data_IF_276812587754
#
_entry.id   IF_276812587754
#
_cell.length_a   1.000
_cell.length_b   1.000
_cell.length_c   1.000
_cell.angle_alpha   90.00
_cell.angle_beta   90.00
_cell.angle_gamma   90.00
#
_symmetry.space_group_name_H-M   'P 1'
#
loop_
_entity.id
_entity.type
_entity.pdbx_description
1 polymer ?
#
# COMPACT_ATOMS: atom_id res chain seq x y z
N UNK A 1 -23.92 -4.67 -9.97
CA UNK A 1 -23.27 -5.19 -9.58
C UNK A 1 -21.68 -4.16 -10.37
N UNK A 2 -20.07 -4.31 -9.36
CA UNK A 2 -19.38 -2.94 -10.25
C UNK A 2 -18.20 -4.18 -10.05
N UNK A 3 -17.47 -3.58 -10.79
CA UNK A 3 -15.75 -3.99 -10.85
C UNK A 3 -14.94 -3.95 -9.56
N UNK A 4 -14.53 -4.91 -9.31
CA UNK A 4 -13.19 -4.93 -8.10
C UNK A 4 -11.99 -4.69 -8.26
N UNK A 5 -10.89 -3.79 -7.72
CA UNK A 5 -9.72 -3.72 -8.40
C UNK A 5 -8.88 -3.85 -6.63
N UNK A 6 -7.23 -4.46 -7.35
CA UNK A 6 -6.45 -4.41 -6.47
C UNK A 6 -5.17 -4.12 -6.55
N UNK A 7 -4.27 -3.26 -6.12
CA UNK A 7 -2.94 -2.59 -6.48
C UNK A 7 -1.68 -3.71 -6.31
N UNK A 8 -1.31 -4.20 -7.75
CA UNK A 8 -0.05 -5.18 -7.91
C UNK A 8 1.12 -5.00 -8.16
N UNK A 9 1.83 -5.26 -8.04
CA UNK A 9 3.41 -5.09 -8.46
C UNK A 9 3.80 -6.69 -9.33
N UNK A 10 3.96 -6.81 -10.08
CA UNK A 10 4.57 -7.60 -10.90
C UNK A 10 5.79 -8.32 -11.15
N UNK A 11 6.69 -6.98 -11.00
CA UNK A 11 8.17 -7.72 -10.55
C UNK A 11 8.64 -7.87 -9.48
N UNK A 12 8.14 -7.68 -8.58
CA UNK A 12 8.22 -8.14 -6.95
C UNK A 12 7.38 -9.34 -6.54
N UNK A 13 6.44 -9.54 -6.96
CA UNK A 13 4.75 -10.74 -6.88
C UNK A 13 4.43 -10.33 -5.48
N UNK A 14 4.22 -8.99 -5.55
CA UNK A 14 3.51 -8.11 -4.87
C UNK A 14 1.78 -7.90 -4.69
N UNK A 15 1.31 -7.21 -3.52
CA UNK A 15 -0.17 -6.84 -3.70
C UNK A 15 -0.83 -6.54 -2.47
N UNK A 16 -1.11 -5.45 -2.86
CA UNK A 16 -2.33 -4.81 -1.74
C UNK A 16 -4.00 -5.05 -1.96
N UNK A 17 -4.41 -5.77 -0.49
CA UNK A 17 -5.78 -5.97 -0.73
C UNK A 17 -6.55 -4.48 -0.45
N UNK A 18 -7.33 -4.31 -1.06
CA UNK A 18 -8.22 -2.68 -0.72
C UNK A 18 -9.10 -3.21 0.77
N UNK A 19 -9.35 -4.39 1.23
CA UNK A 19 -9.88 -4.77 1.98
C UNK A 19 -9.10 -5.27 3.02
N UNK A 20 -7.70 -5.11 3.34
CA UNK A 20 -7.42 -5.55 4.19
C UNK A 20 -6.47 -4.38 4.55
N UNK A 21 -6.29 -3.11 3.95
CA UNK A 21 -6.38 -1.68 4.33
C UNK A 21 -7.71 -0.68 4.94
N UNK A 22 -8.27 -1.47 5.00
CA UNK A 22 -10.23 -0.76 5.66
C UNK A 22 -10.95 -0.22 4.40
N UNK A 23 -10.48 -0.34 3.57
CA UNK A 23 -11.28 -0.21 2.31
C UNK A 23 -12.06 -0.69 0.85
N UNK A 24 -12.63 -0.46 0.37
CA UNK A 24 -13.50 -0.53 -0.81
C UNK A 24 -12.55 -0.75 -2.06
N UNK A 25 -13.20 -1.81 -2.77
CA UNK A 25 -12.66 -2.25 -4.16
C UNK A 25 -12.90 -1.68 -5.29
N UNK A 26 -13.92 -1.22 -5.28
CA UNK A 26 -14.62 0.19 -6.49
C UNK A 26 -13.42 0.98 -6.61
N UNK A 27 -13.28 1.39 -7.91
CA UNK A 27 -11.91 1.90 -8.33
C UNK A 27 -13.01 3.52 -7.77
N UNK A 28 -13.73 4.17 -7.96
CA UNK A 28 -13.88 5.33 -7.18
C UNK A 28 -13.84 5.27 -5.93
N UNK A 29 -13.90 4.30 -5.09
CA UNK A 29 -13.34 4.27 -3.43
C UNK A 29 -12.23 4.78 -3.53
N UNK A 30 -11.11 3.92 -4.70
CA UNK A 30 -10.21 3.92 -4.78
C UNK A 30 -9.56 5.56 -4.96
N UNK A 31 -10.20 6.05 -5.15
CA UNK A 31 -10.21 7.45 -5.78
C UNK A 31 -10.47 8.97 -4.75
N UNK A 32 -11.39 8.09 -3.96
CA UNK A 32 -12.29 9.20 -3.37
C UNK A 32 -11.21 9.02 -1.72
N UNK A 33 -10.24 7.83 -1.40
CA UNK A 33 -10.28 7.84 0.02
C UNK A 33 -8.82 7.78 -0.05
N UNK A 34 -8.09 7.67 1.31
CA UNK A 34 -6.56 7.71 1.55
C UNK A 34 -5.69 6.47 0.83
N UNK A 35 -7.16 5.45 0.53
CA UNK A 35 -6.24 3.94 -0.36
C UNK A 35 -5.68 4.65 -1.73
N UNK A 36 -6.09 5.89 -2.46
CA UNK A 36 -5.32 6.19 -3.68
C UNK A 36 -4.38 6.96 -3.17
N UNK A 37 -4.20 7.41 -2.20
CA UNK A 37 -2.92 7.60 -1.75
C UNK A 37 -1.75 7.44 -1.30
N UNK A 38 -1.82 5.72 -1.28
CA UNK A 38 -0.84 4.91 -1.03
C UNK A 38 0.60 5.14 -2.18
N UNK A 39 -0.27 5.22 -3.45
CA UNK A 39 0.64 5.06 -4.67
C UNK A 39 1.45 6.56 -4.79
N UNK A 40 1.29 7.25 -3.31
CA UNK A 40 2.39 8.32 -3.22
C UNK A 40 3.50 7.53 -2.50
N UNK A 41 3.18 6.82 -1.50
CA UNK A 41 4.47 6.43 -0.72
C UNK A 41 4.71 5.43 -1.34
N UNK A 42 4.59 4.30 -2.35
CA UNK A 42 5.02 3.30 -3.09
C UNK A 42 5.66 3.42 -3.70
N UNK A 43 5.56 4.74 -4.90
CA UNK A 43 6.24 4.82 -6.06
C UNK A 43 7.20 6.25 -5.88
N UNK A 44 7.66 6.87 -4.67
CA UNK A 44 7.99 7.50 -4.54
C UNK A 44 9.77 6.94 -4.86
N UNK A 45 10.03 7.69 -5.70
CA UNK A 45 11.69 7.35 -6.01
C UNK A 45 12.59 8.47 -6.02
N UNK A 46 13.64 9.14 -5.00
CA UNK A 46 14.29 10.11 -4.98
C UNK A 46 15.83 8.99 -3.93
N UNK A 47 16.59 10.19 -4.38
CA UNK A 47 18.15 9.96 -3.59
C UNK A 47 18.79 10.66 -2.54
N UNK A 48 17.50 11.50 -2.00
CA UNK A 48 17.56 12.56 -0.86
C UNK A 48 15.83 12.47 -0.82
N UNK A 49 16.30 12.69 0.42
CA UNK A 49 14.67 13.70 1.54
C UNK A 49 14.80 14.74 1.81
N UNK A 50 13.62 15.25 2.13
CA UNK A 50 13.28 16.44 2.46
C UNK A 50 12.02 16.31 3.70
N UNK A 51 11.73 17.66 4.65
CA UNK A 51 10.82 17.55 5.44
C UNK A 51 9.50 17.40 4.57
N UNK A 52 8.70 16.74 5.35
CA UNK A 52 7.12 16.51 4.72
C UNK A 52 7.44 14.80 4.22
N UNK A 53 8.54 14.31 4.01
CA UNK A 53 8.63 12.65 3.55
C UNK A 53 8.12 11.87 4.50
N UNK A 54 7.89 10.71 3.97
CA UNK A 54 7.89 9.42 4.12
C UNK A 54 9.64 8.96 4.50
N UNK A 55 9.77 8.28 5.92
CA UNK A 55 10.88 8.26 6.14
C UNK A 55 11.49 6.52 7.00
N UNK A 56 10.40 5.65 7.09
CA UNK A 56 10.05 4.22 7.43
C UNK A 56 9.70 4.13 8.59
N UNK A 57 8.83 3.10 9.07
CA UNK A 57 8.32 2.59 10.54
C UNK A 57 9.83 3.30 11.41
N UNK A 58 9.52 4.50 12.26
CA UNK A 58 9.58 4.77 13.94
C UNK A 58 8.67 5.37 14.72
N UNK A 59 8.57 4.42 15.77
CA UNK A 59 7.60 5.27 16.65
C UNK A 59 8.77 6.68 16.81
N UNK A 60 8.52 7.93 16.68
CA UNK A 60 9.37 9.31 16.79
C UNK A 60 9.87 9.62 15.83
N UNK A 61 9.95 9.57 14.44
CA UNK A 61 10.17 10.17 13.21
C UNK A 61 9.14 11.21 13.09
N UNK A 62 9.43 12.11 14.05
CA UNK A 62 8.66 13.16 13.39
C UNK A 62 9.48 13.72 12.56
N UNK A 63 9.35 15.16 11.92
CA UNK A 63 9.85 16.36 11.25
C UNK A 63 11.47 16.52 12.49
N UNK A 64 12.60 15.81 11.76
CA UNK A 64 13.78 16.45 12.62
C UNK A 64 14.61 15.05 13.74
N UNK A 65 13.85 13.93 14.09
CA UNK A 65 14.19 13.21 15.13
C UNK A 65 15.48 11.90 14.77
N UNK A 66 16.03 11.59 15.77
CA UNK A 66 17.24 10.57 15.19
C UNK A 66 16.23 9.13 14.34
N UNK A 67 16.85 8.29 13.62
CA UNK A 67 16.21 7.44 12.80
C UNK A 67 17.16 6.24 13.42
N UNK A 68 16.27 4.94 14.18
CA UNK A 68 16.95 4.12 15.08
C UNK A 68 15.86 2.54 14.88
N UNK A 69 16.73 2.05 14.13
CA UNK A 69 16.23 0.75 13.58
C UNK A 69 16.02 -0.16 12.06
N UNK A 70 15.98 -1.14 11.72
CA UNK A 70 15.60 -1.58 10.72
C UNK A 70 14.52 -1.05 9.75
N UNK A 71 14.84 -0.31 8.42
CA UNK A 71 13.60 0.38 7.69
C UNK A 71 12.67 -0.38 7.17
N UNK A 72 11.33 -0.32 7.94
CA UNK A 72 10.31 -0.92 6.93
C UNK A 72 10.33 -0.76 5.56
N UNK A 73 11.21 -1.30 4.41
CA UNK A 73 10.91 -0.41 3.10
C UNK A 73 10.44 -1.08 2.18
N UNK A 74 8.84 0.15 2.65
CA UNK A 74 7.64 0.41 1.89
C UNK A 74 7.82 1.63 1.08
N UNK A 75 8.07 2.60 2.02
CA UNK A 75 8.31 3.86 1.04
C UNK A 75 8.96 3.77 0.11
N UNK A 76 8.43 4.21 -1.78
CA UNK A 76 9.34 3.90 -2.62
C UNK A 76 9.94 2.24 -2.97
N UNK A 77 8.66 1.61 -2.19
CA UNK A 77 9.49 -0.44 -3.21
C UNK A 77 8.72 -0.29 -3.63
N UNK A 78 7.80 0.40 -4.80
CA UNK A 78 7.42 -0.07 -5.99
C UNK A 78 8.03 0.94 -6.97
N UNK A 79 9.04 2.07 -6.57
CA UNK A 79 9.67 2.70 -7.58
C UNK A 79 10.37 2.05 -8.60
N UNK A 80 9.84 2.51 -9.59
CA UNK A 80 10.25 2.13 -11.03
C UNK A 80 9.98 0.71 -11.47
N UNK A 81 9.20 0.05 -10.85
CA UNK A 81 8.57 -1.56 -10.92
C UNK A 81 7.04 -1.32 -11.81
N UNK A 82 7.46 -2.29 -12.37
CA UNK A 82 5.86 -2.85 -13.24
C UNK A 82 4.34 -2.79 -12.21
N UNK A 83 4.21 -1.69 -12.02
CA UNK A 83 2.65 -1.60 -11.05
C UNK A 83 1.47 -1.69 -11.74
N UNK A 84 0.23 -1.99 -11.27
CA UNK A 84 -1.19 -2.17 -12.02
C UNK A 84 -2.09 -1.57 -11.13
N UNK A 85 -2.98 -1.07 -10.72
CA UNK A 85 -4.39 -1.02 -10.40
C UNK A 85 -5.17 -2.07 -10.99
N UNK A 86 -5.38 -3.33 -11.00
CA UNK A 86 -5.79 -3.89 -11.83
C UNK A 86 -7.82 -4.39 -11.23
N UNK A 87 -8.20 -4.61 -12.70
CA UNK A 87 -9.51 -4.97 -11.99
C UNK A 87 -10.30 -6.18 -12.07
N UNK A 88 -10.98 -6.85 -11.11
CA UNK A 88 -11.40 -8.46 -11.55
C UNK A 88 -11.82 -8.98 -12.82
N UNK A 89 -12.54 -7.80 -14.11
CA UNK A 89 -13.04 -8.30 -15.48
C UNK A 89 -11.55 -8.52 -16.25
N UNK A 90 -10.38 -8.18 -15.67
CA UNK A 90 -9.28 -7.74 -16.87
C UNK A 90 -9.20 -9.28 -17.17
N UNK A 91 -9.22 -9.26 -18.90
CA UNK A 91 -8.53 -10.48 -19.29
C UNK A 91 -7.53 -11.02 -19.11
N UNK A 92 -6.07 -10.56 -19.08
CA UNK A 92 -4.94 -11.16 -18.13
C UNK A 92 -4.98 -11.86 -17.04
N UNK A 93 -6.54 -12.21 -16.65
CA UNK A 93 -6.51 -12.65 -15.20
C UNK A 93 -5.43 -12.69 -13.58
N UNK A 94 -4.71 -11.41 -13.95
CA UNK A 94 -3.49 -11.16 -12.61
C UNK A 94 -4.58 -10.59 -11.60
N UNK A 95 -5.67 -10.29 -11.36
CA UNK A 95 -6.64 -10.12 -10.35
C UNK A 95 -6.80 -11.22 -9.77
N UNK A 96 -6.57 -12.45 -10.26
CA UNK A 96 -6.81 -13.59 -9.38
C UNK A 96 -5.28 -14.60 -9.24
N UNK A 97 -4.47 -14.26 -10.11
CA UNK A 97 -3.14 -15.10 -9.95
C UNK A 97 -2.46 -14.11 -8.97
N UNK A 98 -2.53 -12.67 -8.71
CA UNK A 98 -2.22 -12.25 -7.22
C UNK A 98 -2.46 -12.40 -6.37
N UNK A 99 -3.25 -13.32 -6.02
CA UNK A 99 -3.64 -14.24 -4.73
C UNK A 99 -2.30 -14.76 -4.30
N UNK A 100 -1.63 -15.09 -5.79
CA UNK A 100 -0.35 -16.19 -4.61
C UNK A 100 0.40 -15.17 -4.58
N UNK A 101 0.82 -14.22 -4.77
CA UNK A 101 1.81 -12.69 -4.67
C UNK A 101 1.74 -12.83 -3.57
N UNK A 102 2.85 -12.05 -2.70
CA UNK A 102 3.09 -11.45 -1.01
C UNK A 102 2.29 -10.69 -0.71
N UNK A 103 0.52 -10.88 -0.07
CA UNK A 103 0.25 -9.72 0.38
C UNK A 103 1.26 -8.59 1.50
N UNK A 104 1.39 -7.65 0.96
CA UNK A 104 2.29 -6.41 1.85
C UNK A 104 0.93 -5.38 2.61
N UNK A 105 -0.06 -5.72 2.43
CA UNK A 105 -1.35 -4.76 2.94
C UNK A 105 -1.12 -4.20 4.40
N UNK A 106 -0.04 -5.21 5.49
CA UNK A 106 0.04 -4.67 6.95
C UNK A 106 1.17 -4.11 7.08
N UNK A 107 1.97 -4.54 6.54
CA UNK A 107 3.50 -3.18 6.57
C UNK A 107 3.04 -2.22 6.00
N UNK A 108 2.28 -1.99 4.66
CA UNK A 108 1.75 -0.79 4.36
C UNK A 108 0.78 0.06 5.04
N UNK A 109 -0.11 -0.25 6.02
CA UNK A 109 -0.39 0.04 6.86
C UNK A 109 -0.31 0.75 7.71
N UNK A 110 1.24 -0.59 8.24
CA UNK A 110 1.86 0.39 9.87
C UNK A 110 2.96 1.51 9.62
N UNK A 111 3.13 1.47 8.32
CA UNK A 111 4.12 2.40 7.60
C UNK A 111 3.34 3.54 7.51
N UNK A 112 2.16 3.10 6.45
CA UNK A 112 0.90 4.48 6.35
C UNK A 112 0.96 5.74 7.59
N UNK A 113 0.39 4.64 8.76
CA UNK A 113 0.10 5.11 10.18
C UNK A 113 1.32 5.66 11.13
N UNK A 114 2.20 5.14 11.16
CA UNK A 114 3.65 5.62 11.85
C UNK A 114 4.13 7.45 11.36
N UNK A 115 3.65 7.48 9.69
CA UNK A 115 3.50 8.64 9.31
C UNK A 115 2.33 9.99 9.38
N UNK A 116 1.12 9.10 9.33
CA UNK A 116 -0.22 10.27 8.82
C UNK A 116 -0.53 10.38 10.13
N UNK A 117 -0.27 11.43 11.26
CA UNK A 117 -0.93 12.12 12.25
C UNK A 117 -2.21 12.43 11.89
N UNK A 118 -3.14 12.31 10.89
CA UNK A 118 -4.76 13.01 10.57
C UNK A 118 -5.54 11.63 10.76
N UNK A 119 -6.25 12.01 12.07
CA UNK A 119 -6.60 10.52 12.48
C UNK A 119 -7.69 9.95 11.41
N UNK A 120 -8.69 11.19 10.76
CA UNK A 120 -9.38 10.63 9.73
C UNK A 120 -8.77 9.94 8.19
N UNK A 121 -7.90 9.72 8.86
CA UNK A 121 -6.61 9.28 7.42
C UNK A 121 -5.75 8.02 7.54
N UNK A 122 -6.13 8.04 8.72
CA UNK A 122 -5.34 6.13 9.05
C UNK A 122 -6.03 5.57 8.49
N UNK A 123 -5.16 4.55 7.64
CA UNK A 123 -5.99 2.93 7.32
C UNK A 123 -6.02 2.19 8.78
N UNK A 124 -6.97 1.08 8.25
CA UNK A 124 -6.94 0.34 9.19
C UNK A 124 -6.63 -1.12 8.41
N UNK A 125 -6.08 -1.90 9.07
CA UNK A 125 -5.74 -3.18 9.08
C UNK A 125 -6.91 -4.15 9.63
N UNK A 126 -7.53 -4.67 7.99
CA UNK A 126 -8.43 -6.10 8.56
C UNK A 126 -7.97 -6.99 7.73
N UNK A 127 -7.52 -8.49 8.97
CA UNK A 127 -7.24 -9.60 8.36
C UNK A 127 -8.46 -9.78 7.17
N UNK A 128 -8.26 -10.22 6.17
CA UNK A 128 -9.10 -10.49 5.36
C UNK A 128 -9.61 -11.97 4.21
N UNK A 129 -10.38 -12.75 5.15
CA UNK A 129 -10.66 -14.07 5.44
C UNK A 129 -10.51 -14.63 3.82
N UNK A 130 -10.48 -13.62 2.57
CA UNK A 130 -10.58 -14.05 0.92
C UNK A 130 -8.63 -13.92 0.93
N UNK A 131 -8.00 -13.84 1.84
CA UNK A 131 -6.26 -13.73 1.47
C UNK A 131 -5.49 -14.31 2.45
N UNK A 132 -6.41 -15.55 2.90
CA UNK A 132 -5.67 -16.67 3.65
C UNK A 132 -5.81 -17.68 2.36
N UNK A 133 -4.11 -18.59 1.96
CA UNK A 133 -4.14 -19.41 1.06
C UNK A 133 -5.30 -20.83 1.69
N UNK A 134 -6.04 -21.04 0.61
CA UNK A 134 -6.81 -22.63 1.05
C UNK A 134 -5.25 -23.84 1.17
#
# INVERSE_FOLDING_TARGET
>A
MGQYFKAVNTDKREYICPWCIGGGAKLWEWAANSQGSIFTLLLRKSDEGGGGDFYGYHKGCGEGGPINGPLSSIAGRWAGDRVCLVGDYDSSSLYNDARSYRNISRELVDEWNAFIEIPDRKLEYDPCSSCTPS
#
